data_IF_020141600800
#
_entry.id   IF_020141600800
#
_cell.length_a   1.000
_cell.length_b   1.000
_cell.length_c   1.000
_cell.angle_alpha   90.00
_cell.angle_beta   90.00
_cell.angle_gamma   90.00
#
_symmetry.space_group_name_H-M   'P 1'
#
loop_
_entity.id
_entity.type
_entity.pdbx_description
1 polymer ?
#
# COMPACT_ATOMS: atom_id res chain seq x y z
N UNK A 1 4.24 -16.34 -6.29
CA UNK A 1 5.02 -15.00 -6.41
C UNK A 1 4.93 -14.21 -8.09
N UNK A 2 4.20 -12.66 -7.76
CA UNK A 2 4.38 -11.82 -9.05
C UNK A 2 6.24 -11.55 -9.37
N UNK A 3 5.87 -11.79 -11.26
CA UNK A 3 7.78 -11.80 -11.76
C UNK A 3 8.49 -10.54 -11.38
N UNK A 4 7.49 -9.08 -10.94
CA UNK A 4 7.86 -7.92 -10.43
C UNK A 4 8.65 -8.06 -9.27
N UNK A 5 8.43 -9.14 -8.33
CA UNK A 5 9.12 -9.17 -7.36
C UNK A 5 10.51 -9.69 -7.03
N UNK A 6 10.87 -10.69 -7.80
CA UNK A 6 11.97 -11.09 -8.41
C UNK A 6 13.16 -10.05 -8.74
N UNK A 7 12.53 -9.39 -9.67
CA UNK A 7 13.28 -8.20 -9.82
C UNK A 7 13.51 -7.47 -9.03
N UNK A 8 12.85 -6.67 -8.22
CA UNK A 8 12.75 -5.89 -7.15
C UNK A 8 13.61 -6.28 -6.47
N UNK A 9 14.13 -7.33 -5.94
CA UNK A 9 14.92 -8.23 -4.60
C UNK A 9 16.10 -8.38 -5.38
N UNK A 10 16.33 -8.52 -6.99
CA UNK A 10 17.42 -8.66 -7.74
C UNK A 10 17.99 -7.39 -7.46
N UNK A 11 17.07 -6.33 -7.96
CA UNK A 11 17.80 -5.00 -8.12
C UNK A 11 18.34 -4.64 -6.91
N UNK A 12 17.77 -4.52 -5.52
CA UNK A 12 17.70 -4.55 -4.56
C UNK A 12 19.14 -4.60 -3.83
N UNK A 13 19.63 -6.20 -4.34
CA UNK A 13 20.82 -6.65 -4.32
C UNK A 13 22.12 -6.20 -5.05
N UNK A 14 22.09 -5.20 -6.35
CA UNK A 14 22.93 -4.77 -6.90
C UNK A 14 23.24 -3.11 -5.58
N UNK A 15 22.10 -2.73 -5.06
CA UNK A 15 22.40 -1.85 -3.85
C UNK A 15 23.24 -2.03 -2.27
N UNK A 16 22.56 -3.51 -2.19
CA UNK A 16 22.88 -4.10 -0.53
C UNK A 16 22.87 -5.36 -0.97
N UNK A 17 24.15 -5.70 -0.98
CA UNK A 17 24.33 -7.02 -1.18
C UNK A 17 24.34 -8.10 -0.08
N UNK A 18 23.37 -7.87 0.82
CA UNK A 18 22.93 -8.87 2.05
C UNK A 18 21.16 -8.43 2.02
N UNK A 19 20.62 -7.78 1.05
CA UNK A 19 19.29 -7.73 1.07
C UNK A 19 18.91 -8.81 1.12
N UNK A 20 17.47 -9.81 1.78
CA UNK A 20 16.91 -10.36 1.12
C UNK A 20 15.43 -10.20 0.51
N UNK A 21 14.55 -11.73 0.22
CA UNK A 21 13.20 -11.54 0.58
C UNK A 21 12.45 -10.38 1.60
N UNK A 22 13.35 -11.20 2.71
CA UNK A 22 12.59 -10.58 4.42
C UNK A 22 12.84 -8.97 4.40
N UNK A 23 14.29 -8.72 3.73
CA UNK A 23 14.37 -7.01 3.90
C UNK A 23 13.75 -6.30 2.51
N UNK A 24 12.84 -6.70 1.61
CA UNK A 24 12.14 -6.02 1.04
C UNK A 24 11.08 -5.72 1.57
N UNK A 25 10.33 -7.05 1.81
CA UNK A 25 9.24 -7.08 2.70
C UNK A 25 8.97 -6.33 4.47
N UNK A 26 10.42 -6.03 4.58
CA UNK A 26 10.50 -4.74 6.21
C UNK A 26 10.46 -3.70 5.74
N UNK A 27 11.11 -3.65 4.12
CA UNK A 27 10.88 -2.02 3.69
C UNK A 27 9.42 -1.64 3.16
N UNK A 28 8.74 -2.53 2.96
CA UNK A 28 7.42 -2.65 2.24
C UNK A 28 6.55 -2.54 3.49
N UNK A 29 6.67 -3.19 4.24
CA UNK A 29 5.45 -3.64 5.61
C UNK A 29 5.28 -1.95 6.08
N UNK A 30 5.88 -1.28 6.83
CA UNK A 30 5.42 0.18 7.11
C UNK A 30 4.33 0.76 6.23
N UNK A 31 4.86 1.05 5.31
CA UNK A 31 4.48 1.30 3.57
C UNK A 31 2.88 1.26 3.49
N UNK A 32 2.86 -0.11 3.62
CA UNK A 32 1.79 -0.81 3.36
C UNK A 32 1.04 -0.42 4.21
N UNK A 33 1.53 -0.82 5.68
CA UNK A 33 0.41 -0.56 7.35
C UNK A 33 0.39 0.82 7.21
N UNK A 34 0.84 2.13 6.78
CA UNK A 34 0.16 3.55 6.62
C UNK A 34 -0.55 3.63 5.24
N UNK A 35 -0.74 2.79 3.94
CA UNK A 35 -1.57 3.06 3.38
C UNK A 35 -3.01 2.69 3.16
N UNK A 36 -2.66 1.47 4.17
CA UNK A 36 -4.43 0.65 4.90
C UNK A 36 -4.83 1.06 5.84
N UNK A 37 -3.64 2.24 6.35
CA UNK A 37 -4.87 3.22 7.39
C UNK A 37 -5.07 3.96 6.87
N UNK A 38 -4.59 4.98 6.24
CA UNK A 38 -4.80 6.24 5.18
C UNK A 38 -5.81 5.85 4.30
N UNK A 39 -5.90 4.77 3.70
CA UNK A 39 -7.21 4.15 2.62
C UNK A 39 -8.66 4.43 4.05
N UNK A 40 -8.38 3.75 5.20
CA UNK A 40 -9.54 3.60 6.05
C UNK A 40 -9.90 4.84 6.29
N UNK A 41 -9.17 5.05 6.92
CA UNK A 41 -9.16 7.09 6.83
C UNK A 41 -9.98 8.20 6.37
N UNK A 42 -9.73 7.73 5.04
CA UNK A 42 -10.12 8.65 3.86
C UNK A 42 -11.66 8.04 3.65
N UNK A 43 -11.99 6.47 4.00
CA UNK A 43 -13.31 6.42 3.60
C UNK A 43 -14.27 6.35 5.20
N UNK A 44 -13.87 6.63 6.05
CA UNK A 44 -14.32 6.95 7.09
C UNK A 44 -14.47 8.38 7.57
N UNK A 45 -13.80 8.96 6.62
CA UNK A 45 -14.16 10.71 6.78
C UNK A 45 -15.09 11.11 5.97
N UNK A 46 -14.59 10.18 4.33
CA UNK A 46 -15.54 10.13 3.20
C UNK A 46 -17.33 10.04 3.66
N UNK A 47 -17.31 9.08 4.43
CA UNK A 47 -18.31 8.82 5.14
C UNK A 47 -19.14 9.47 6.02
N UNK A 48 -18.27 10.14 7.03
CA UNK A 48 -18.13 10.87 7.65
C UNK A 48 -19.17 12.27 7.37
N UNK A 49 -18.67 12.81 5.84
CA UNK A 49 -18.72 13.69 5.37
C UNK A 49 -19.97 13.93 4.64
N UNK A 50 -20.60 12.44 4.39
CA UNK A 50 -21.92 12.10 3.69
C UNK A 50 -21.91 12.83 2.40
N UNK A 51 -20.05 12.75 1.57
CA UNK A 51 -19.91 13.13 -0.19
C UNK A 51 -20.58 11.65 -0.33
N UNK A 52 -21.14 11.45 -1.93
CA UNK A 52 -21.36 10.57 -2.54
C UNK A 52 -20.71 10.02 -2.90
N UNK A 53 -20.65 8.66 -3.31
CA UNK A 53 -19.45 8.31 -3.21
C UNK A 53 -19.28 7.55 -4.95
N UNK A 54 -20.10 8.48 -5.59
CA UNK A 54 -20.49 8.69 -7.08
C UNK A 54 -21.31 9.23 -7.55
N UNK A 55 -21.84 9.42 -8.87
CA UNK A 55 -22.74 10.38 -9.49
C UNK A 55 -24.24 9.32 -9.09
N UNK A 56 -25.51 9.61 -8.13
CA UNK A 56 -26.43 9.15 -7.67
C UNK A 56 -26.10 7.82 -7.10
N UNK A 57 -25.05 8.11 -6.26
CA UNK A 57 -24.66 7.40 -4.98
C UNK A 57 -24.70 8.43 -3.28
N UNK A 58 -25.55 8.53 -3.05
CA UNK A 58 -25.79 9.38 -2.32
C UNK A 58 -25.56 8.60 -0.64
N UNK A 59 -24.60 8.98 0.47
CA UNK A 59 -24.87 8.45 1.10
C UNK A 59 -25.86 8.71 2.28
N UNK A 60 -26.92 8.22 2.26
CA UNK A 60 -28.03 8.32 2.96
C UNK A 60 -28.66 10.04 2.56
#
# INVERSE_FOLDING_TARGET
>A
MSATFVLTVGYLQTYQKKAGIGTLVSFTLPAAMAMMAAWIALFAVWYALGLPLGPGAPIR
#
